data_IF_069494275626
#
_entry.id   IF_069494275626
#
_cell.length_a   1.000
_cell.length_b   1.000
_cell.length_c   1.000
_cell.angle_alpha   90.00
_cell.angle_beta   90.00
_cell.angle_gamma   90.00
#
_symmetry.space_group_name_H-M   'P 1'
#
loop_
_entity.id
_entity.type
_entity.pdbx_description
1 polymer ?
#
# COMPACT_ATOMS: atom_id res chain seq x y z
N UNK A 1 -6.07 14.29 5.08
CA UNK A 1 -6.76 14.10 6.16
C UNK A 1 -8.38 13.73 5.31
N UNK A 2 -8.56 13.85 4.01
CA UNK A 2 -9.81 13.87 3.00
C UNK A 2 -10.06 12.44 3.02
N UNK A 3 -8.71 11.71 1.92
CA UNK A 3 -8.59 9.48 1.94
C UNK A 3 -8.85 9.16 3.97
N UNK A 4 -7.83 9.86 4.71
CA UNK A 4 -8.39 9.32 6.10
C UNK A 4 -9.82 9.31 6.17
N UNK A 5 -10.30 10.23 6.26
CA UNK A 5 -12.01 10.40 6.55
C UNK A 5 -13.08 9.19 5.54
N UNK A 6 -12.46 9.74 4.58
CA UNK A 6 -13.26 8.50 3.44
C UNK A 6 -12.37 6.91 3.58
N UNK A 7 -11.42 6.64 4.24
CA UNK A 7 -11.07 5.20 3.94
C UNK A 7 -10.97 4.62 5.09
N UNK A 8 -10.37 5.11 6.14
CA UNK A 8 -10.13 4.76 7.79
C UNK A 8 -11.52 3.64 8.25
N UNK A 9 -12.45 4.33 8.16
CA UNK A 9 -14.23 3.45 8.31
C UNK A 9 -14.09 2.37 7.81
N UNK A 10 -13.75 2.81 6.78
CA UNK A 10 -14.17 1.10 5.62
C UNK A 10 -12.87 0.32 6.39
N UNK A 11 -11.96 0.34 6.06
CA UNK A 11 -10.94 0.16 6.46
C UNK A 11 -10.71 -0.93 8.01
N UNK A 12 -11.14 0.04 9.22
CA UNK A 12 -11.36 -0.48 10.53
C UNK A 12 -12.40 -1.72 10.74
N UNK A 13 -13.77 -1.08 10.15
CA UNK A 13 -15.01 -1.97 10.13
C UNK A 13 -14.66 -2.86 9.53
N UNK A 14 -14.11 -3.41 8.19
CA UNK A 14 -13.15 -4.66 7.86
C UNK A 14 -12.22 -5.60 8.89
N UNK A 15 -11.54 -4.28 9.32
CA UNK A 15 -10.53 -4.96 10.35
C UNK A 15 -11.44 -5.90 11.78
N UNK A 16 -12.26 -4.91 12.06
CA UNK A 16 -13.12 -5.70 13.39
C UNK A 16 -13.86 -6.73 13.33
N UNK A 17 -14.46 -7.03 11.82
CA UNK A 17 -14.89 -8.19 10.98
C UNK A 17 -14.01 -8.99 11.23
N UNK A 18 -12.80 -9.10 10.85
CA UNK A 18 -11.74 -10.49 10.83
C UNK A 18 -10.94 -10.50 11.47
N UNK A 19 -10.61 -9.59 12.64
CA UNK A 19 -9.48 -9.28 13.86
C UNK A 19 -10.06 -10.73 14.84
N UNK A 20 -11.76 -10.17 15.21
CA UNK A 20 -12.12 -10.89 16.53
C UNK A 20 -11.11 -10.71 17.88
N UNK A 21 -11.54 -11.83 18.70
CA UNK A 21 -10.07 -11.66 19.79
C UNK A 21 -8.68 -12.05 19.24
N UNK A 22 -8.39 -12.68 18.18
CA UNK A 22 -7.10 -13.14 17.78
C UNK A 22 -5.75 -12.00 17.43
N UNK A 23 -6.23 -11.05 16.75
CA UNK A 23 -5.55 -10.12 16.73
C UNK A 23 -5.85 -8.59 16.91
N UNK A 24 -5.10 -8.21 17.48
CA UNK A 24 -4.88 -6.86 17.80
C UNK A 24 -4.50 -5.51 15.92
N UNK A 25 -5.32 -4.81 16.31
CA UNK A 25 -6.21 -3.93 15.35
C UNK A 25 -4.96 -2.38 15.84
N UNK A 26 -4.34 -2.25 14.76
CA UNK A 26 -3.26 -0.80 14.85
C UNK A 26 -3.28 -0.07 14.03
N UNK A 27 -3.46 1.17 14.18
CA UNK A 27 -3.54 2.17 13.02
C UNK A 27 -2.34 2.91 13.32
N UNK A 28 -1.88 2.75 11.87
CA UNK A 28 -0.45 3.77 12.00
C UNK A 28 -1.13 5.50 11.49
N UNK A 29 -0.89 6.25 12.01
CA UNK A 29 -0.80 7.63 11.79
C UNK A 29 -0.03 8.33 10.75
N UNK A 30 -0.93 8.77 10.00
CA UNK A 30 -0.16 9.40 8.87
C UNK A 30 1.02 10.89 9.22
N UNK A 31 2.11 11.21 8.91
CA UNK A 31 3.05 11.88 9.08
C UNK A 31 1.89 13.24 8.67
N UNK A 32 2.17 14.53 9.82
CA UNK A 32 1.63 15.72 10.23
C UNK A 32 0.06 15.53 10.04
N UNK A 33 -0.81 14.43 10.44
CA UNK A 33 -2.41 14.62 11.17
C UNK A 33 -1.86 14.34 12.32
N UNK A 34 -2.85 14.94 13.23
CA UNK A 34 -2.57 14.91 14.88
C UNK A 34 -3.23 13.66 15.12
N UNK A 35 -3.28 13.51 16.17
CA UNK A 35 -4.11 11.62 16.92
C UNK A 35 -5.18 12.48 17.14
N UNK A 36 -5.56 13.60 17.60
CA UNK A 36 -7.54 14.41 17.65
C UNK A 36 -8.18 13.68 16.55
N UNK A 37 -7.17 13.89 15.41
CA UNK A 37 -7.99 14.01 14.01
C UNK A 37 -8.66 12.24 13.55
N UNK A 38 -7.73 11.15 14.35
CA UNK A 38 -8.08 9.80 14.46
C UNK A 38 -9.54 9.37 15.66
N UNK A 39 -9.27 10.06 16.44
CA UNK A 39 -10.29 9.59 17.55
C UNK A 39 -11.66 9.10 17.21
N UNK A 40 -12.33 10.13 16.41
CA UNK A 40 -13.74 9.64 15.97
C UNK A 40 -13.98 8.21 15.40
N UNK A 41 -12.56 7.98 14.72
CA UNK A 41 -12.99 6.29 14.24
C UNK A 41 -12.06 5.35 14.96
N UNK A 42 -11.89 5.57 16.10
CA UNK A 42 -10.96 4.86 17.15
C UNK A 42 -12.15 3.79 18.05
N UNK A 43 -11.82 2.84 18.42
CA UNK A 43 -12.80 1.78 19.32
C UNK A 43 -12.13 1.46 19.87
N UNK A 44 -10.95 1.11 20.49
CA UNK A 44 -10.00 0.46 21.07
C UNK A 44 -9.04 0.44 20.32
N UNK A 45 -8.76 0.73 19.39
CA UNK A 45 -7.43 0.14 18.61
C UNK A 45 -6.21 1.04 18.92
N UNK A 46 -4.83 0.29 18.58
CA UNK A 46 -4.19 1.15 19.53
C UNK A 46 -3.60 2.10 17.94
N UNK A 47 -3.39 3.33 18.29
CA UNK A 47 -2.77 4.61 17.26
C UNK A 47 -1.07 4.52 17.62
N UNK A 48 -0.68 4.63 16.51
CA UNK A 48 0.70 4.90 16.63
C UNK A 48 1.51 5.64 15.70
N UNK A 49 2.54 5.85 15.29
CA UNK A 49 3.39 6.85 14.63
C UNK A 49 4.50 5.99 14.40
N UNK A 50 4.77 4.50 14.96
CA UNK A 50 5.86 3.88 14.55
C UNK A 50 5.39 2.83 13.32
N UNK A 51 5.44 3.66 12.08
CA UNK A 51 4.67 2.48 10.74
C UNK A 51 5.28 1.55 10.58
N UNK A 52 7.10 1.69 10.91
CA UNK A 52 7.89 0.42 10.42
C UNK A 52 8.18 -0.63 11.07
N UNK A 53 7.79 -0.48 12.63
CA UNK A 53 7.53 -1.25 13.61
C UNK A 53 6.08 -1.57 13.48
N UNK A 54 5.39 -1.63 13.03
CA UNK A 54 3.75 -2.33 13.15
C UNK A 54 4.13 -3.37 12.01
N UNK A 55 4.43 -2.42 10.55
CA UNK A 55 4.73 -3.66 9.59
C UNK A 55 5.53 -4.36 9.39
N UNK A 56 6.63 -4.77 10.54
CA UNK A 56 7.26 -5.36 10.73
C UNK A 56 7.12 -6.79 11.82
N UNK A 57 5.85 -6.42 12.64
CA UNK A 57 5.61 -6.94 13.92
C UNK A 57 4.16 -8.49 13.12
N UNK A 58 3.56 -7.06 11.87
CA UNK A 58 2.30 -7.43 11.81
C UNK A 58 1.95 -8.11 10.86
N UNK A 59 0.74 -9.26 11.26
CA UNK A 59 0.41 -10.38 10.28
C UNK A 59 -0.21 -9.97 9.06
N UNK A 60 -1.04 -8.95 8.72
CA UNK A 60 -1.51 -8.01 7.55
C UNK A 60 -1.87 -7.24 7.76
N UNK A 61 -1.50 -6.14 6.75
CA UNK A 61 -1.51 -4.56 6.60
C UNK A 61 -2.93 -4.52 5.51
N UNK A 62 -4.24 -3.54 5.99
CA UNK A 62 -4.44 -2.80 4.96
C UNK A 62 -3.88 -1.43 4.73
N UNK A 63 -3.45 -1.08 3.38
CA UNK A 63 -3.08 -0.20 3.11
C UNK A 63 -3.47 0.77 1.88
N UNK A 64 -3.65 2.27 2.20
CA UNK A 64 -3.94 3.15 1.96
C UNK A 64 -2.91 4.31 1.53
N UNK A 65 -1.64 3.72 0.29
CA UNK A 65 -0.94 4.57 -0.18
C UNK A 65 -0.01 4.17 -1.33
N UNK A 66 0.05 4.75 -2.24
CA UNK A 66 1.24 3.71 -3.45
C UNK A 66 2.36 3.74 -3.13
N UNK A 67 3.21 4.34 -2.44
CA UNK A 67 4.30 4.42 -1.65
C UNK A 67 4.48 3.30 -0.63
N UNK A 68 3.33 3.71 0.10
CA UNK A 68 3.80 2.53 1.36
C UNK A 68 3.28 0.89 1.34
N UNK A 69 2.75 0.87 -0.27
CA UNK A 69 2.34 -0.48 -0.24
C UNK A 69 3.90 -0.96 -0.72
N UNK A 70 4.72 -0.25 -1.31
CA UNK A 70 6.33 -0.54 -1.72
C UNK A 70 7.03 -0.69 -0.23
N UNK A 71 7.05 -0.02 0.30
CA UNK A 71 7.47 -0.46 2.14
C UNK A 71 7.14 -1.69 2.61
N UNK A 72 5.86 -1.63 2.62
CA UNK A 72 5.14 -3.11 3.24
C UNK A 72 5.65 -4.05 2.65
N UNK A 73 6.09 -3.80 1.16
CA UNK A 73 6.34 -5.31 0.60
C UNK A 73 8.13 -5.52 0.55
N UNK A 74 8.87 -4.45 1.02
CA UNK A 74 9.94 -4.38 1.54
C UNK A 74 10.45 -5.15 2.89
N UNK A 75 9.24 -4.91 3.76
CA UNK A 75 9.98 -4.98 5.16
C UNK A 75 8.87 -6.65 5.12
N UNK A 76 7.88 -7.16 4.17
CA UNK A 76 7.98 -8.54 4.45
C UNK A 76 6.18 -8.40 4.60
N UNK A 77 5.82 -7.89 4.91
CA UNK A 77 4.14 -7.54 5.59
C UNK A 77 3.24 -7.59 4.21
N UNK A 78 2.24 -9.07 4.41
CA UNK A 78 1.24 -9.36 3.62
C UNK A 78 0.11 -8.38 3.78
N UNK A 79 -0.22 -7.60 2.79
CA UNK A 79 -0.68 -6.29 2.28
C UNK A 79 -2.17 -6.60 1.51
N UNK A 80 -3.10 -5.69 1.70
CA UNK A 80 -3.84 -5.38 0.65
C UNK A 80 -4.47 -3.02 0.27
N UNK A 81 -4.23 -3.08 -1.16
CA UNK A 81 -4.53 -1.91 -1.45
C UNK A 81 -5.45 -1.39 -1.52
N UNK A 82 -6.28 -0.28 -1.08
CA UNK A 82 -7.44 0.39 -1.10
C UNK A 82 -7.05 1.57 -1.10
N UNK A 83 -7.97 2.20 -2.00
CA UNK A 83 -8.32 3.79 -2.57
C UNK A 83 -9.49 3.83 -2.62
N UNK A 84 -10.42 5.19 -1.85
CA UNK A 84 -11.23 5.85 -2.58
C UNK A 84 -10.82 6.58 -3.74
N UNK A 85 -11.91 7.12 -4.37
CA UNK A 85 -11.76 7.60 -5.62
C UNK A 85 -13.60 8.37 -5.74
N UNK A 86 -12.86 9.62 -5.20
CA UNK A 86 -13.90 10.80 -4.74
C UNK A 86 -14.78 11.24 -6.07
N UNK A 87 -15.69 10.94 -6.01
CA UNK A 87 -17.00 11.54 -7.02
C UNK A 87 -18.39 10.74 -7.07
N UNK A 88 -19.36 11.47 -7.73
CA UNK A 88 -20.67 11.08 -7.88
C UNK A 88 -20.52 9.63 -8.51
N UNK A 89 -21.61 9.01 -8.28
CA UNK A 89 -21.73 7.48 -8.81
C UNK A 89 -21.71 7.64 -10.70
N UNK A 90 -21.90 9.04 -11.00
CA UNK A 90 -22.26 9.21 -12.72
C UNK A 90 -20.88 9.05 -12.81
N UNK A 91 -19.80 9.96 -11.81
CA UNK A 91 -18.16 10.35 -12.72
C UNK A 91 -17.50 8.80 -12.64
N UNK A 92 -17.59 7.84 -11.34
CA UNK A 92 -17.36 6.88 -11.30
C UNK A 92 -17.42 5.84 -12.50
N UNK A 93 -18.79 5.84 -13.03
CA UNK A 93 -19.64 5.33 -14.26
C UNK A 93 -19.04 5.77 -15.28
N UNK A 94 -18.65 7.19 -15.19
CA UNK A 94 -17.65 7.58 -17.08
C UNK A 94 -16.20 7.36 -17.04
N UNK A 95 -16.08 7.39 -15.64
CA UNK A 95 -14.14 6.79 -15.98
C UNK A 95 -14.28 5.56 -15.31
N UNK A 96 -14.93 4.88 -15.16
CA UNK A 96 -14.76 3.23 -15.25
C UNK A 96 -14.03 2.70 -15.91
N UNK A 97 -14.29 2.60 -17.37
CA UNK A 97 -13.57 1.89 -18.80
C UNK A 97 -12.07 2.67 -18.64
N UNK A 98 -12.15 3.80 -17.81
CA UNK A 98 -10.29 4.10 -17.97
C UNK A 98 -9.55 4.00 -16.68
N UNK A 99 -10.51 3.91 -15.29
CA UNK A 99 -9.92 2.91 -14.01
C UNK A 99 -9.32 1.45 -14.06
N UNK A 100 -10.42 1.09 -15.24
CA UNK A 100 -10.55 -0.76 -15.21
C UNK A 100 -9.54 -0.87 -16.65
N UNK A 101 -8.92 0.29 -17.25
CA UNK A 101 -8.14 0.27 -18.37
C UNK A 101 -6.66 0.11 -17.46
N UNK A 102 -6.38 0.80 -16.25
CA UNK A 102 -5.27 0.44 -16.19
C UNK A 102 -4.62 -0.48 -15.43
N UNK A 103 -4.12 -1.37 -15.79
CA UNK A 103 -3.58 -3.29 -14.59
C UNK A 103 -3.35 -2.99 -13.61
N UNK A 104 -2.34 -2.00 -13.43
CA UNK A 104 -1.83 -1.77 -11.98
C UNK A 104 -2.04 -0.11 -11.03
N UNK A 105 -2.06 -0.31 -10.11
CA UNK A 105 -2.42 0.79 -9.63
C UNK A 105 -0.87 0.85 -8.65
N UNK A 106 -0.58 0.69 -7.56
CA UNK A 106 0.47 0.29 -6.89
C UNK A 106 1.91 -0.33 -7.50
N UNK A 107 2.65 0.30 -6.72
CA UNK A 107 4.20 0.38 -6.92
C UNK A 107 4.66 -1.07 -7.06
N UNK A 108 4.19 -1.93 -6.02
CA UNK A 108 4.72 -3.46 -6.21
C UNK A 108 3.73 -3.99 -6.98
N UNK A 109 2.73 -3.94 -7.79
CA UNK A 109 2.30 -4.81 -9.38
C UNK A 109 2.93 -4.42 -10.52
N UNK A 110 3.50 -3.26 -10.37
CA UNK A 110 3.43 -2.28 -11.47
C UNK A 110 5.26 -2.48 -11.55
N UNK A 111 5.75 -3.00 -10.50
CA UNK A 111 7.20 -3.08 -11.13
C UNK A 111 7.73 -4.66 -10.80
N UNK A 112 6.47 -5.51 -10.34
CA UNK A 112 6.62 -7.34 -10.74
C UNK A 112 5.53 -7.34 -12.09
N UNK A 113 4.77 -6.21 -12.68
CA UNK A 113 4.01 -6.77 -13.74
C UNK A 113 2.96 -7.61 -13.71
N UNK A 114 2.81 -7.63 -12.58
CA UNK A 114 1.63 -8.65 -12.11
C UNK A 114 0.90 -8.09 -10.55
N UNK A 115 -0.61 -8.60 -10.67
CA UNK A 115 -1.09 -8.40 -9.19
C UNK A 115 -0.67 -9.19 -8.05
N UNK A 116 0.27 -8.96 -7.53
CA UNK A 116 1.11 -9.63 -6.49
C UNK A 116 0.15 -8.91 -5.65
N UNK A 117 -0.35 -7.85 -5.19
CA UNK A 117 -1.14 -7.63 -4.25
C UNK A 117 -2.65 -7.22 -4.52
N UNK A 118 -3.64 -7.72 -3.75
CA UNK A 118 -5.16 -7.17 -4.13
C UNK A 118 -5.48 -5.38 -4.33
N UNK A 119 -5.78 -5.30 -5.34
CA UNK A 119 -6.03 -3.67 -5.10
C UNK A 119 -7.69 -3.59 -5.01
N UNK A 120 -8.34 -2.54 -3.92
CA UNK A 120 -9.62 -2.57 -3.88
C UNK A 120 -9.83 -1.21 -4.46
N UNK A 121 -10.10 -1.01 -5.30
CA UNK A 121 -10.84 0.60 -6.00
C UNK A 121 -11.84 1.44 -6.21
N UNK A 122 -12.36 2.39 -5.91
CA UNK A 122 -13.50 2.79 -5.99
C UNK A 122 -14.83 1.82 -5.88
N UNK A 123 -15.64 0.91 -6.56
CA UNK A 123 -16.79 0.55 -6.41
C UNK A 123 -15.88 -1.18 -5.51
N UNK A 124 -14.97 -1.31 -5.55
CA UNK A 124 -14.47 -2.66 -5.68
C UNK A 124 -13.77 -2.59 -3.46
N UNK A 125 -14.03 -0.98 -3.20
CA UNK A 125 -13.46 -0.83 -2.09
C UNK A 125 -14.59 -0.58 -0.81
N UNK A 126 -14.76 -1.88 -0.53
CA UNK A 126 -16.11 -2.46 0.09
C UNK A 126 -15.63 -2.94 1.59
N UNK A 127 -16.13 -2.94 2.87
CA UNK A 127 -16.14 -3.38 3.91
C UNK A 127 -15.88 -5.16 3.63
N UNK A 128 -16.91 -5.39 2.83
CA UNK A 128 -17.01 -7.26 2.40
C UNK A 128 -15.50 -7.45 1.92
N UNK A 129 -15.21 -6.39 1.10
CA UNK A 129 -14.12 -7.18 -0.33
C UNK A 129 -12.87 -6.62 0.54
N UNK A 130 -12.75 -6.68 1.38
CA UNK A 130 -11.82 -5.36 2.68
C UNK A 130 -11.45 -6.84 3.35
N UNK A 131 -12.80 -7.33 4.03
CA UNK A 131 -12.63 -8.36 5.30
C UNK A 131 -12.57 -9.49 4.45
N UNK A 132 -13.23 -9.87 3.37
CA UNK A 132 -12.25 -11.27 2.53
C UNK A 132 -10.89 -10.93 2.08
N UNK A 133 -10.87 -10.12 1.87
CA UNK A 133 -8.79 -10.15 1.42
C UNK A 133 -7.90 -9.86 2.58
N UNK A 134 -8.57 -9.71 3.46
CA UNK A 134 -7.80 -9.96 4.57
C UNK A 134 -8.06 -11.26 5.71
N UNK A 135 -8.87 -11.75 5.62
CA UNK A 135 -9.34 -13.23 5.85
C UNK A 135 -8.42 -14.06 4.93
N UNK A 136 -8.17 -13.88 3.54
CA UNK A 136 -7.08 -13.98 2.83
C UNK A 136 -5.52 -14.30 3.46
N UNK A 137 -5.60 -12.91 3.72
CA UNK A 137 -3.98 -12.61 4.15
C UNK A 137 -3.72 -13.39 5.60
N UNK A 138 -4.67 -13.32 6.45
CA UNK A 138 -4.49 -13.81 7.84
C UNK A 138 -4.37 -15.51 7.64
N UNK A 139 -5.51 -16.35 6.95
CA UNK A 139 -5.58 -17.84 7.10
C UNK A 139 -5.31 -18.57 5.80
N UNK A 140 -4.97 -17.97 4.47
CA UNK A 140 -4.63 -18.84 3.53
C UNK A 140 -2.96 -18.82 3.70
N UNK A 141 -2.79 -19.41 3.82
CA UNK A 141 -1.04 -19.82 3.97
C UNK A 141 -0.52 -19.91 2.67
N UNK A 142 -0.80 -20.43 1.71
CA UNK A 142 -0.83 -20.55 0.03
C UNK A 142 -0.33 -19.36 -0.13
N UNK A 143 -1.81 -19.14 -0.30
CA UNK A 143 -1.59 -17.16 -0.52
C UNK A 143 -0.42 -16.59 -0.15
N UNK A 144 -0.39 -16.26 0.93
CA UNK A 144 0.60 -15.15 2.10
C UNK A 144 1.99 -15.89 1.39
N UNK A 145 2.56 -17.20 1.34
CA UNK A 145 3.66 -17.82 0.94
C UNK A 145 4.04 -17.54 -0.50
N UNK A 146 3.01 -17.52 -0.94
CA UNK A 146 3.62 -16.99 -2.96
C UNK A 146 3.49 -15.46 -2.74
N UNK A 147 2.89 -14.54 -2.17
CA UNK A 147 2.60 -13.05 -2.21
C UNK A 147 4.19 -12.86 -1.42
N UNK A 148 5.13 -13.20 -0.40
CA UNK A 148 5.96 -12.91 0.42
C UNK A 148 7.42 -13.71 -0.90
N UNK A 149 6.90 -14.82 -1.60
CA UNK A 149 7.78 -15.10 -2.71
C UNK A 149 8.08 -14.25 -3.52
N UNK A 150 6.75 -13.57 -4.13
CA UNK A 150 6.90 -12.31 -5.03
C UNK A 150 7.44 -11.02 -4.24
N UNK A 151 7.68 -11.00 -3.51
CA UNK A 151 8.22 -9.49 -2.54
C UNK A 151 9.60 -9.68 -2.72
N UNK A 152 10.07 -10.91 -2.84
CA UNK A 152 11.59 -11.16 -2.65
C UNK A 152 12.08 -11.11 -4.18
N UNK A 153 11.49 -11.08 -5.32
CA UNK A 153 11.41 -10.18 -6.25
C UNK A 153 11.86 -8.91 -6.76
N UNK A 154 11.22 -8.38 -5.47
CA UNK A 154 11.71 -6.76 -5.77
C UNK A 154 12.62 -6.54 -5.36
N UNK A 155 13.42 -7.08 -4.37
CA UNK A 155 14.92 -6.79 -3.69
C UNK A 155 15.64 -7.00 -5.03
N UNK A 156 15.54 -8.16 -5.98
CA UNK A 156 16.60 -8.29 -6.52
C UNK A 156 16.34 -7.22 -8.20
N UNK A 157 15.16 -6.88 -8.68
CA UNK A 157 14.58 -5.72 -9.23
C UNK A 157 15.56 -4.53 -8.82
N UNK A 158 15.02 -3.75 -7.62
CA UNK A 158 15.36 -3.20 -7.09
C UNK A 158 16.71 -2.54 -7.08
N UNK A 159 17.70 -3.85 -6.63
CA UNK A 159 18.98 -4.09 -6.77
C UNK A 159 19.17 -3.47 -4.62
N UNK A 160 20.64 -3.48 -4.73
CA UNK A 160 20.95 -3.62 -3.59
C UNK A 160 21.80 -1.66 -3.24
N UNK A 161 21.87 -1.24 -4.43
CA UNK A 161 22.57 0.32 -5.13
C UNK A 161 21.61 1.21 -4.43
N UNK A 162 22.14 2.08 -3.79
CA UNK A 162 21.55 3.87 -3.26
C UNK A 162 21.10 4.25 -4.55
N UNK A 163 19.87 4.36 -4.82
CA UNK A 163 19.55 5.57 -5.87
C UNK A 163 19.77 6.48 -6.00
N UNK A 164 20.51 6.83 -4.48
CA UNK A 164 21.27 8.60 -4.47
C UNK A 164 22.59 8.27 -5.30
N UNK A 165 23.08 7.09 -5.60
CA UNK A 165 24.65 6.90 -5.57
C UNK A 165 24.33 6.55 -7.62
N UNK A 166 23.12 5.54 -7.79
CA UNK A 166 23.09 5.84 -9.09
C UNK A 166 23.07 7.15 -9.57
N UNK A 167 21.95 7.91 -8.85
CA UNK A 167 21.60 9.43 -9.41
C UNK A 167 22.81 10.07 -9.94
N UNK A 168 23.81 10.75 -8.65
CA UNK A 168 24.71 10.90 -8.99
C UNK A 168 25.88 10.36 -9.72
N UNK A 169 25.92 9.02 -10.38
CA UNK A 169 27.06 8.98 -10.74
C UNK A 169 26.53 9.28 -12.43
N UNK A 170 24.60 9.34 -12.56
CA UNK A 170 24.50 9.38 -14.31
C UNK A 170 24.65 10.71 -14.28
N UNK A 171 24.80 11.59 -13.21
CA UNK A 171 24.77 12.90 -13.14
C UNK A 171 25.98 13.36 -13.69
N UNK A 172 26.85 12.87 -13.13
CA UNK A 172 28.16 12.93 -13.01
C UNK A 172 29.12 12.76 -14.66
N UNK A 173 28.31 11.47 -14.98
CA UNK A 173 28.54 10.76 -16.45
C UNK A 173 27.84 11.98 -17.52
N UNK A 174 26.53 12.54 -17.31
CA UNK A 174 26.11 13.11 -17.92
C UNK A 174 26.81 14.75 -18.29
N UNK A 175 27.03 15.42 -16.94
CA UNK A 175 27.91 16.45 -17.38
C UNK A 175 29.48 16.45 -18.06
N UNK A 176 30.19 15.32 -17.69
CA UNK A 176 31.78 14.74 -17.87
C UNK A 176 31.62 14.81 -19.67
N UNK A 177 30.30 14.41 -20.05
CA UNK A 177 30.13 14.10 -21.36
C UNK A 177 29.84 15.33 -22.32
N UNK A 178 29.14 16.50 -21.86
CA UNK A 178 28.82 17.45 -22.06
C UNK A 178 30.77 18.53 -22.24
N UNK A 179 31.17 18.29 -21.36
CA UNK A 179 32.28 18.67 -21.61
C UNK A 179 33.38 18.65 -22.38
N UNK A 180 33.02 17.15 -22.79
CA UNK A 180 34.01 16.64 -24.11
C UNK A 180 33.03 17.26 -25.63
N UNK A 181 32.21 17.39 -25.60
CA UNK A 181 31.54 17.97 -27.03
C UNK A 181 31.73 19.18 -27.35
N UNK A 182 31.78 20.17 -25.94
CA UNK A 182 32.34 21.39 -26.41
C UNK A 182 34.01 21.85 -26.57
N UNK A 183 35.52 20.91 -27.01
CA UNK A 183 35.95 21.11 -27.48
C UNK A 183 35.93 20.90 -28.70
#
# INVERSE_FOLDING_TARGET
RSEISHCLPTMLDAARQVAGNEYQIIVAAAPGVEDAFYQPFIQGEILTRDTYKVLTEAKAAIVNSGTATLEAALIGCPQTAVYYIAGSKYLEKLLRPIIFSIPNFTLVNIILQGQVIQELIASRFTTENVAHELQRLLYDQEYRKNMLKQYQQLYTILGDTSAANNAADKIYTLISNCDETNQ
#
